data_IF_249640132770
#
_entry.id   IF_249640132770
#
_cell.length_a   1.000
_cell.length_b   1.000
_cell.length_c   1.000
_cell.angle_alpha   90.00
_cell.angle_beta   90.00
_cell.angle_gamma   90.00
#
_symmetry.space_group_name_H-M   'P 1'
#
loop_
_entity.id
_entity.type
_entity.pdbx_description
1 polymer ?
#
# COMPACT_ATOMS: atom_id res chain seq x y z
N UNK A 1 -82.82 -18.73 -46.60
CA UNK A 1 -81.75 -18.50 -47.25
C UNK A 1 -81.43 -16.76 -46.93
N UNK A 2 -80.06 -16.99 -45.98
CA UNK A 2 -79.88 -15.32 -45.60
C UNK A 2 -78.84 -14.80 -46.50
N UNK A 3 -78.65 -14.14 -47.11
CA UNK A 3 -77.62 -13.33 -48.13
C UNK A 3 -77.42 -12.38 -47.25
N UNK A 4 -76.19 -12.74 -46.65
CA UNK A 4 -75.25 -12.27 -45.48
C UNK A 4 -74.22 -10.72 -46.66
N UNK A 5 -74.86 -9.94 -45.38
CA UNK A 5 -74.58 -7.90 -45.94
C UNK A 5 -73.34 -7.88 -46.20
N UNK A 6 -72.48 -8.73 -47.45
CA UNK A 6 -71.07 -8.48 -47.61
C UNK A 6 -70.36 -6.58 -47.64
N UNK A 7 -70.75 -5.73 -46.90
CA UNK A 7 -70.32 -4.69 -47.09
C UNK A 7 -68.78 -4.57 -47.42
N UNK A 8 -68.77 -4.64 -48.54
CA UNK A 8 -67.41 -4.32 -49.12
C UNK A 8 -66.46 -3.45 -48.84
N UNK A 9 -65.07 -3.60 -48.59
CA UNK A 9 -64.12 -2.13 -48.08
C UNK A 9 -64.18 -1.38 -49.21
N UNK A 10 -64.34 -0.18 -48.70
CA UNK A 10 -64.83 1.43 -50.27
C UNK A 10 -63.24 1.72 -50.35
N UNK A 11 -62.68 1.74 -51.44
CA UNK A 11 -61.69 2.07 -51.88
C UNK A 11 -60.79 3.21 -51.30
N UNK A 12 -62.13 4.47 -50.95
CA UNK A 12 -62.07 5.16 -50.17
C UNK A 12 -60.91 4.54 -48.79
N UNK A 13 -61.50 3.63 -48.19
CA UNK A 13 -61.02 3.68 -46.83
C UNK A 13 -59.28 2.65 -47.08
N UNK A 14 -59.30 1.82 -47.99
CA UNK A 14 -58.23 1.45 -48.58
C UNK A 14 -56.99 2.58 -47.99
N UNK A 15 -57.23 3.63 -49.41
CA UNK A 15 -56.36 5.02 -49.57
C UNK A 15 -56.59 5.78 -48.60
N UNK A 16 -57.36 5.74 -47.55
CA UNK A 16 -57.18 6.46 -46.10
C UNK A 16 -56.62 5.62 -45.27
N UNK A 17 -56.35 4.35 -45.32
CA UNK A 17 -55.80 3.32 -44.40
C UNK A 17 -54.24 3.36 -44.35
N UNK A 18 -53.90 3.33 -46.04
CA UNK A 18 -52.63 3.01 -46.54
C UNK A 18 -51.59 4.99 -46.07
N UNK A 19 -52.65 5.88 -46.35
CA UNK A 19 -52.18 7.08 -45.92
C UNK A 19 -51.62 7.44 -44.74
N UNK A 20 -52.26 7.15 -43.76
CA UNK A 20 -52.43 7.27 -42.47
C UNK A 20 -51.00 6.19 -42.03
N UNK A 21 -50.85 4.96 -42.23
CA UNK A 21 -49.77 4.15 -42.47
C UNK A 21 -48.97 4.17 -42.63
N UNK A 22 -48.69 5.31 -43.73
CA UNK A 22 -47.53 6.01 -44.45
C UNK A 22 -46.91 7.02 -43.47
N UNK A 23 -47.71 7.84 -43.01
CA UNK A 23 -47.46 9.23 -42.07
C UNK A 23 -47.19 8.40 -41.10
N UNK A 24 -47.46 7.36 -40.21
CA UNK A 24 -47.06 6.82 -38.80
C UNK A 24 -46.03 5.95 -39.08
N UNK A 25 -45.21 5.17 -39.86
CA UNK A 25 -44.56 4.45 -40.59
C UNK A 25 -43.29 5.96 -40.91
N UNK A 26 -43.41 6.33 -41.38
CA UNK A 26 -42.36 7.63 -41.55
C UNK A 26 -41.80 8.41 -40.68
N UNK A 27 -43.16 8.27 -39.62
CA UNK A 27 -42.53 9.01 -38.09
C UNK A 27 -41.86 8.34 -37.52
N UNK A 28 -42.16 7.04 -37.17
CA UNK A 28 -41.54 5.83 -36.61
C UNK A 28 -39.95 5.31 -36.94
N UNK A 29 -40.00 5.30 -38.31
CA UNK A 29 -38.47 5.37 -38.93
C UNK A 29 -37.67 6.76 -38.54
N UNK A 30 -38.35 7.72 -38.58
CA UNK A 30 -37.58 8.97 -38.66
C UNK A 30 -36.74 9.04 -36.72
N UNK A 31 -38.10 8.28 -35.80
CA UNK A 31 -37.14 8.47 -34.38
C UNK A 31 -36.75 7.59 -34.27
N UNK A 32 -36.55 6.09 -35.18
CA UNK A 32 -35.51 5.07 -34.96
C UNK A 32 -34.76 5.68 -35.53
N UNK A 33 -34.21 6.07 -36.67
CA UNK A 33 -32.93 6.32 -37.42
C UNK A 33 -32.42 7.31 -36.19
N UNK A 34 -32.88 8.58 -35.81
CA UNK A 34 -32.46 9.57 -35.27
C UNK A 34 -32.44 8.79 -33.91
N UNK A 35 -32.71 7.40 -32.53
CA UNK A 35 -31.89 6.92 -31.88
C UNK A 35 -31.05 6.08 -31.65
N UNK A 36 -30.90 5.29 -33.47
CA UNK A 36 -29.68 4.63 -33.77
C UNK A 36 -28.32 5.71 -33.57
N UNK A 37 -28.17 7.07 -34.83
CA UNK A 37 -27.54 7.73 -34.78
C UNK A 37 -27.17 8.64 -33.73
N UNK A 38 -27.93 9.17 -32.60
CA UNK A 38 -27.63 9.51 -31.10
C UNK A 38 -26.65 8.20 -30.55
N UNK A 39 -27.25 6.91 -30.41
CA UNK A 39 -26.45 6.65 -30.01
C UNK A 39 -25.19 5.86 -30.44
N UNK A 40 -25.13 5.97 -31.41
CA UNK A 40 -23.66 6.01 -32.40
C UNK A 40 -22.69 6.95 -32.25
N UNK A 41 -22.90 7.83 -31.87
CA UNK A 41 -22.66 9.65 -31.59
C UNK A 41 -22.08 9.11 -29.75
N UNK A 42 -23.03 8.86 -29.22
CA UNK A 42 -22.75 8.63 -27.98
C UNK A 42 -22.06 7.19 -27.17
N UNK A 43 -21.76 6.26 -28.45
CA UNK A 43 -20.50 5.32 -28.01
C UNK A 43 -19.77 5.47 -28.64
N UNK A 44 -19.32 6.72 -29.27
CA UNK A 44 -18.29 7.26 -29.85
C UNK A 44 -17.61 8.00 -28.89
N UNK A 45 -18.25 8.98 -28.48
CA UNK A 45 -18.02 9.97 -27.54
C UNK A 45 -17.64 9.12 -25.95
N UNK A 46 -18.07 8.31 -25.69
CA UNK A 46 -17.16 7.22 -24.47
C UNK A 46 -16.42 6.62 -24.88
N UNK A 47 -15.87 6.17 -26.14
CA UNK A 47 -14.50 5.37 -26.38
C UNK A 47 -14.09 6.68 -27.09
N UNK A 48 -13.69 7.32 -27.30
CA UNK A 48 -13.01 8.58 -27.23
C UNK A 48 -12.62 9.81 -25.58
N UNK A 49 -13.28 9.46 -25.14
CA UNK A 49 -12.95 9.91 -23.69
C UNK A 49 -11.96 8.72 -23.01
N UNK A 50 -12.23 7.29 -23.32
CA UNK A 50 -11.86 6.41 -22.65
C UNK A 50 -10.13 6.53 -22.89
N UNK A 51 -10.21 6.72 -24.43
CA UNK A 51 -8.69 6.41 -24.79
C UNK A 51 -8.43 7.85 -24.75
N UNK A 52 -8.73 9.34 -24.66
CA UNK A 52 -8.07 10.24 -23.53
C UNK A 52 -7.24 10.53 -22.59
N UNK A 53 -8.47 9.74 -21.71
CA UNK A 53 -7.70 9.27 -20.44
C UNK A 53 -6.59 8.14 -20.72
N UNK A 54 -7.04 7.78 -21.04
CA UNK A 54 -5.99 6.48 -21.26
C UNK A 54 -4.35 7.03 -21.78
N UNK A 55 -4.13 8.06 -22.86
CA UNK A 55 -2.99 9.02 -23.45
C UNK A 55 -2.93 9.76 -22.13
N UNK A 56 -3.83 10.35 -21.27
CA UNK A 56 -3.32 11.44 -20.09
C UNK A 56 -2.61 10.79 -19.22
N UNK A 57 -3.17 9.27 -18.97
CA UNK A 57 -2.52 8.63 -17.42
C UNK A 57 -0.83 8.73 -18.14
N UNK A 58 -0.50 7.63 -19.37
CA UNK A 58 0.59 7.22 -20.05
C UNK A 58 1.48 9.02 -20.05
N UNK A 59 1.00 10.01 -20.59
CA UNK A 59 1.39 11.55 -20.51
C UNK A 59 2.16 11.51 -19.71
N UNK A 60 1.44 11.83 -18.12
CA UNK A 60 1.35 11.64 -17.02
C UNK A 60 2.57 10.86 -16.26
N UNK A 61 2.26 10.04 -16.64
CA UNK A 61 3.39 8.86 -16.34
C UNK A 61 5.29 9.04 -17.01
N UNK A 62 4.57 9.41 -18.34
CA UNK A 62 6.09 9.71 -18.80
C UNK A 62 6.88 11.07 -18.23
N UNK A 63 5.62 12.43 -17.78
CA UNK A 63 6.15 13.49 -17.11
C UNK A 63 6.56 13.17 -15.69
N UNK A 64 6.24 12.67 -15.33
CA UNK A 64 6.99 11.98 -13.81
C UNK A 64 7.77 10.82 -13.65
N UNK A 65 7.50 10.31 -14.63
CA UNK A 65 9.03 8.86 -14.23
C UNK A 65 10.17 9.06 -15.01
N UNK A 66 10.02 9.39 -16.03
CA UNK A 66 11.17 9.22 -17.65
C UNK A 66 12.36 10.75 -17.07
N UNK A 67 11.76 11.89 -16.70
CA UNK A 67 12.70 12.83 -16.23
C UNK A 67 11.88 13.72 -17.33
N UNK A 68 12.72 13.74 -18.42
CA UNK A 68 11.95 14.63 -19.98
C UNK A 68 11.09 14.26 -20.95
N UNK A 69 10.12 15.23 -21.04
CA UNK A 69 9.17 14.67 -22.17
C UNK A 69 9.68 15.39 -23.59
N UNK A 70 9.92 14.75 -24.45
CA UNK A 70 10.38 14.90 -26.18
C UNK A 70 8.98 14.89 -26.86
N UNK A 71 8.69 16.09 -27.71
CA UNK A 71 7.67 16.60 -28.35
C UNK A 71 8.10 16.78 -29.70
N UNK A 72 8.10 15.68 -30.58
CA UNK A 72 8.46 15.88 -31.90
C UNK A 72 7.52 15.99 -33.12
N UNK A 73 7.68 17.04 -34.23
CA UNK A 73 6.88 17.15 -35.03
C UNK A 73 6.98 15.83 -36.11
N UNK A 74 5.17 15.31 -36.38
CA UNK A 74 5.03 14.30 -37.22
C UNK A 74 5.68 14.55 -38.65
N UNK A 75 5.53 13.56 -39.83
CA UNK A 75 5.71 14.37 -40.91
C UNK A 75 4.07 14.95 -41.36
N UNK A 76 2.95 14.91 -41.11
CA UNK A 76 1.99 16.30 -41.59
C UNK A 76 1.92 17.35 -40.38
N UNK A 77 1.52 18.32 -41.23
CA UNK A 77 1.25 19.56 -41.08
C UNK A 77 1.12 19.92 -39.35
N UNK A 78 0.41 18.84 -38.75
CA UNK A 78 -0.85 18.84 -37.62
C UNK A 78 -0.25 17.70 -36.34
N UNK A 79 0.91 16.77 -37.07
CA UNK A 79 1.05 15.60 -36.26
C UNK A 79 2.35 16.11 -35.24
N UNK A 80 2.07 15.32 -33.94
CA UNK A 80 2.99 15.73 -33.11
C UNK A 80 3.22 14.41 -32.74
N UNK A 81 4.05 13.99 -32.36
CA UNK A 81 4.57 12.92 -31.45
C UNK A 81 5.22 12.79 -30.28
N UNK A 82 4.63 12.36 -29.43
CA UNK A 82 5.01 12.34 -28.16
C UNK A 82 6.11 10.89 -27.75
N UNK A 83 6.78 11.20 -27.67
CA UNK A 83 8.21 9.94 -27.66
C UNK A 83 8.70 10.33 -26.24
N UNK A 84 9.00 9.06 -25.61
CA UNK A 84 10.17 9.06 -24.30
C UNK A 84 11.12 8.01 -24.61
N UNK A 85 12.15 9.08 -25.00
CA UNK A 85 13.73 7.83 -25.46
C UNK A 85 13.40 7.03 -26.91
N UNK A 86 12.74 8.00 -27.53
CA UNK A 86 12.38 7.86 -29.58
C UNK A 86 11.19 6.59 -29.39
N UNK A 87 11.09 6.34 -28.85
CA UNK A 87 9.40 5.45 -28.73
C UNK A 87 8.05 5.79 -28.54
N UNK A 88 7.85 6.34 -29.89
CA UNK A 88 6.46 6.77 -30.40
C UNK A 88 5.17 6.28 -29.42
N UNK A 89 4.45 7.11 -28.82
CA UNK A 89 3.33 6.67 -27.62
C UNK A 89 1.98 6.02 -28.05
N UNK A 90 1.87 6.20 -29.33
CA UNK A 90 0.34 5.47 -30.10
C UNK A 90 0.77 4.86 -31.02
N UNK A 91 0.59 3.35 -30.60
CA UNK A 91 0.95 2.60 -31.85
C UNK A 91 -0.11 2.42 -32.62
N UNK A 92 0.28 2.66 -33.87
CA UNK A 92 -0.89 2.47 -35.03
C UNK A 92 -2.37 2.39 -34.77
N UNK A 93 -3.17 3.23 -33.96
CA UNK A 93 -4.18 3.31 -33.13
C UNK A 93 -5.38 3.75 -34.89
N UNK A 94 -6.62 3.41 -34.32
CA UNK A 94 -7.61 4.30 -35.31
C UNK A 94 -8.14 5.61 -35.40
N UNK A 95 -7.36 5.82 -33.99
CA UNK A 95 -7.40 7.32 -33.71
C UNK A 95 -5.99 8.45 -34.06
N UNK A 96 -6.54 9.44 -34.35
CA UNK A 96 -5.71 10.77 -35.00
C UNK A 96 -5.57 11.42 -33.71
N UNK A 97 -4.48 11.78 -32.70
CA UNK A 97 -4.29 12.81 -31.87
C UNK A 97 -4.29 14.16 -32.34
N UNK A 98 -4.92 15.17 -32.30
CA UNK A 98 -4.12 16.80 -32.72
C UNK A 98 -3.65 17.36 -31.27
N UNK A 99 -2.74 17.89 -31.38
CA UNK A 99 -2.03 18.66 -30.13
C UNK A 99 -2.51 20.12 -30.56
N UNK A 100 -3.14 21.05 -29.65
CA UNK A 100 -3.78 22.24 -29.73
C UNK A 100 -3.12 23.06 -29.14
N UNK A 101 -3.07 23.04 -27.90
CA UNK A 101 -1.85 23.58 -26.79
C UNK A 101 -1.27 22.71 -25.97
N UNK A 102 0.10 23.32 -26.29
CA UNK A 102 1.39 22.98 -25.41
C UNK A 102 1.80 24.07 -24.73
N UNK A 103 1.66 24.83 -23.11
CA UNK A 103 2.01 25.89 -22.96
C UNK A 103 2.87 25.39 -21.16
N UNK A 104 3.97 25.66 -21.09
CA UNK A 104 4.73 26.10 -20.09
C UNK A 104 4.15 27.19 -19.45
N UNK A 105 4.75 27.65 -18.55
CA UNK A 105 4.36 29.23 -17.86
C UNK A 105 5.66 29.89 -18.17
N UNK A 106 6.29 29.49 -18.92
CA UNK A 106 7.47 30.25 -19.93
C UNK A 106 6.95 30.81 -21.40
N UNK A 107 6.41 29.78 -22.57
CA UNK A 107 6.36 29.19 -23.78
C UNK A 107 5.39 28.57 -23.92
N UNK A 108 4.80 28.93 -25.35
CA UNK A 108 3.87 28.76 -26.12
C UNK A 108 4.39 27.84 -27.38
N UNK A 109 4.19 26.26 -27.29
CA UNK A 109 5.17 26.10 -28.32
C UNK A 109 4.85 25.41 -29.57
N UNK A 110 3.13 25.15 -29.18
CA UNK A 110 2.17 25.25 -31.18
C UNK A 110 2.95 26.38 -31.65
N UNK A 111 2.99 27.31 -31.23
CA UNK A 111 3.46 28.41 -32.12
C UNK A 111 5.03 28.28 -32.72
N UNK A 112 6.08 27.92 -31.44
CA UNK A 112 7.46 27.84 -31.82
C UNK A 112 7.32 26.20 -33.03
N UNK A 113 6.73 24.93 -33.05
CA UNK A 113 6.91 24.44 -33.92
C UNK A 113 6.26 24.35 -35.14
N UNK A 114 5.34 25.41 -35.31
CA UNK A 114 5.08 26.11 -36.33
C UNK A 114 5.95 26.74 -37.58
N UNK A 115 6.73 27.92 -36.53
CA UNK A 115 7.80 28.64 -37.15
C UNK A 115 8.95 27.38 -37.70
N UNK A 116 9.90 26.54 -36.78
CA UNK A 116 10.78 26.25 -37.06
C UNK A 116 11.13 24.64 -37.83
N UNK A 117 11.84 24.66 -38.55
CA UNK A 117 12.30 23.38 -39.77
C UNK A 117 13.15 22.12 -38.69
N UNK A 118 13.27 22.48 -37.73
CA UNK A 118 14.26 21.21 -36.70
C UNK A 118 13.36 21.06 -35.45
N UNK A 119 13.71 19.60 -34.61
CA UNK A 119 13.32 18.67 -34.42
C UNK A 119 13.08 18.21 -32.67
N UNK A 120 11.76 18.29 -32.62
CA UNK A 120 12.51 17.59 -31.29
C UNK A 120 12.38 18.82 -30.33
N UNK A 121 11.63 19.38 -29.41
CA UNK A 121 11.85 20.06 -27.87
C UNK A 121 11.45 19.26 -26.95
N UNK A 122 12.63 18.89 -25.86
CA UNK A 122 12.26 18.49 -24.62
C UNK A 122 11.89 19.26 -23.30
N UNK A 123 11.08 18.27 -22.72
CA UNK A 123 10.25 19.66 -21.27
C UNK A 123 10.81 18.80 -19.89
N UNK A 124 11.14 20.09 -19.12
CA UNK A 124 11.51 19.80 -17.82
C UNK A 124 10.62 19.25 -16.91
N UNK A 125 10.57 17.50 -16.38
CA UNK A 125 9.80 17.29 -15.52
C UNK A 125 9.34 18.37 -14.79
N UNK A 126 10.20 19.63 -14.27
CA UNK A 126 9.54 20.29 -13.00
C UNK A 126 8.69 21.42 -12.88
N UNK A 127 8.20 21.68 -14.25
CA UNK A 127 7.58 22.89 -14.99
C UNK A 127 5.89 22.06 -14.85
N UNK A 128 5.37 22.74 -14.63
CA UNK A 128 3.72 22.75 -14.91
C UNK A 128 3.26 22.97 -16.35
N UNK A 129 2.80 21.95 -17.17
CA UNK A 129 2.90 22.11 -18.42
C UNK A 129 0.96 22.05 -18.86
N UNK A 130 0.52 23.13 -19.04
CA UNK A 130 -0.78 22.93 -19.63
C UNK A 130 -0.78 22.00 -21.26
N UNK A 131 -1.96 21.19 -21.13
CA UNK A 131 -1.78 20.37 -22.07
C UNK A 131 -3.26 20.74 -22.87
N UNK A 132 -3.73 20.85 -24.47
CA UNK A 132 -4.76 20.26 -24.61
C UNK A 132 -4.56 19.76 -25.42
N UNK A 133 -5.09 18.42 -26.31
CA UNK A 133 -5.39 17.68 -27.09
C UNK A 133 -6.76 17.23 -27.76
N UNK A 134 -6.93 17.00 -29.26
CA UNK A 134 -8.25 16.35 -29.62
C UNK A 134 -7.91 15.26 -29.98
N UNK A 135 -8.59 14.49 -29.48
CA UNK A 135 -8.85 12.86 -30.16
C UNK A 135 -10.09 12.67 -31.67
N UNK A 136 -9.93 12.11 -32.57
CA UNK A 136 -10.29 12.19 -33.59
C UNK A 136 -10.62 10.95 -33.85
N UNK A 137 -12.11 10.09 -34.03
CA UNK A 137 -12.54 8.81 -34.62
C UNK A 137 -12.22 8.43 -36.27
N UNK A 138 -12.59 7.83 -36.61
CA UNK A 138 -12.97 7.09 -38.17
C UNK A 138 -13.99 8.16 -38.50
N UNK A 139 -15.17 8.24 -38.26
CA UNK A 139 -16.18 9.24 -38.57
C UNK A 139 -16.31 11.01 -37.84
N UNK A 140 -14.99 11.16 -37.73
CA UNK A 140 -14.90 12.73 -37.69
C UNK A 140 -15.34 13.30 -36.17
N UNK A 141 -15.70 11.80 -35.39
CA UNK A 141 -16.11 12.52 -34.30
C UNK A 141 -14.57 12.86 -33.29
N UNK A 142 -15.17 14.32 -32.60
CA UNK A 142 -13.63 15.13 -31.72
C UNK A 142 -14.24 14.60 -30.50
N UNK A 143 -12.97 14.60 -29.28
CA UNK A 143 -13.08 14.45 -28.14
C UNK A 143 -11.80 15.91 -27.32
N UNK A 144 -11.96 16.99 -27.33
CA UNK A 144 -11.20 17.68 -26.65
C UNK A 144 -10.99 17.26 -25.08
N UNK A 145 -9.59 17.24 -24.83
CA UNK A 145 -9.33 17.13 -23.20
C UNK A 145 -7.79 18.56 -23.01
N UNK A 146 -8.74 19.19 -22.27
CA UNK A 146 -7.50 19.95 -21.81
C UNK A 146 -7.17 19.22 -19.98
N UNK A 147 -6.21 19.83 -19.99
CA UNK A 147 -5.32 19.45 -18.57
C UNK A 147 -4.72 20.11 -18.17
N UNK A 148 -3.78 19.34 -16.96
CA UNK A 148 -2.30 20.36 -16.92
C UNK A 148 -1.46 19.29 -15.93
N UNK A 149 -0.43 19.02 -16.82
CA UNK A 149 0.49 18.08 -16.16
C UNK A 149 1.26 18.76 -15.34
N UNK A 150 0.95 18.34 -13.78
CA UNK A 150 1.85 19.32 -12.66
C UNK A 150 3.60 18.79 -13.34
N UNK A 151 4.39 19.50 -12.70
CA UNK A 151 6.08 19.55 -12.84
C UNK A 151 5.94 18.89 -11.40
N UNK A 152 7.18 17.59 -11.49
CA UNK A 152 7.67 16.94 -10.42
C UNK A 152 8.39 18.39 -10.18
N UNK A 153 7.48 18.65 -9.02
CA UNK A 153 8.34 19.73 -7.98
C UNK A 153 9.64 19.00 -7.63
N UNK A 154 10.61 19.35 -7.91
CA UNK A 154 11.62 18.96 -7.31
C UNK A 154 11.73 18.62 -6.30
N UNK A 155 11.53 17.17 -5.19
CA UNK A 155 10.93 16.82 -4.07
C UNK A 155 12.56 17.22 -4.27
N UNK A 156 13.28 18.51 -2.90
CA UNK A 156 13.75 18.54 -2.44
C UNK A 156 15.21 17.11 -2.05
N UNK A 157 15.61 16.54 -2.43
CA UNK A 157 15.85 14.93 -2.03
C UNK A 157 15.00 14.69 -1.30
N UNK A 158 13.94 14.53 -1.41
CA UNK A 158 13.39 13.61 -0.50
C UNK A 158 14.16 12.32 -0.08
N UNK A 159 14.64 12.23 1.21
CA UNK A 159 15.27 11.73 2.18
C UNK A 159 14.24 10.25 1.82
N UNK A 160 15.40 9.51 0.71
CA UNK A 160 14.77 7.84 0.57
C UNK A 160 14.65 7.18 1.74
N UNK A 161 12.75 6.91 2.01
CA UNK A 161 12.63 5.67 3.11
C UNK A 161 13.04 5.91 4.67
N UNK A 162 12.59 6.58 4.90
CA UNK A 162 12.88 6.45 6.74
C UNK A 162 12.00 4.89 6.80
N UNK A 163 10.76 4.38 6.55
CA UNK A 163 10.03 3.37 7.38
C UNK A 163 10.78 1.91 6.77
N UNK A 164 11.46 2.38 5.10
CA UNK A 164 11.78 1.34 5.06
C UNK A 164 13.52 0.95 5.27
N UNK A 165 13.86 1.72 5.61
CA UNK A 165 15.33 1.92 5.83
C UNK A 165 15.15 1.29 7.41
N UNK A 166 14.11 1.56 8.44
CA UNK A 166 13.74 0.74 9.86
C UNK A 166 13.61 -0.10 9.69
N UNK A 167 12.42 -1.08 8.38
CA UNK A 167 12.82 -2.31 8.11
C UNK A 167 13.65 -3.49 8.20
N UNK A 168 14.50 -2.32 7.60
CA UNK A 168 15.90 -2.78 6.57
C UNK A 168 17.14 -2.59 7.49
N UNK A 169 17.83 -1.48 8.43
CA UNK A 169 18.51 -1.15 9.09
C UNK A 169 18.17 -1.71 10.06
N UNK A 170 16.91 -1.79 10.79
CA UNK A 170 16.88 -2.32 12.14
C UNK A 170 16.43 -3.51 12.14
N UNK A 171 16.61 -4.55 10.79
CA UNK A 171 15.88 -5.96 10.85
C UNK A 171 15.00 -5.67 11.67
N UNK A 172 13.64 -5.07 11.08
CA UNK A 172 12.76 -5.59 11.77
C UNK A 172 11.43 -6.73 11.52
N UNK A 173 11.33 -7.69 12.12
CA UNK A 173 10.26 -8.59 11.28
C UNK A 173 8.84 -8.68 11.84
N UNK A 174 8.42 -8.11 13.21
CA UNK A 174 6.81 -7.41 13.55
C UNK A 174 6.92 -5.95 13.60
N UNK A 175 6.31 -5.49 13.19
CA UNK A 175 5.71 -4.10 12.80
C UNK A 175 3.98 -3.77 13.35
N UNK A 176 3.51 -3.51 14.89
CA UNK A 176 2.29 -3.23 15.23
C UNK A 176 1.71 -2.10 15.84
N UNK A 177 0.67 -1.54 15.45
CA UNK A 177 0.18 -0.56 17.17
C UNK A 177 -0.50 -1.46 18.14
N UNK A 178 -0.66 -2.64 18.04
CA UNK A 178 -1.41 -3.68 19.57
C UNK A 178 -0.74 -4.67 19.26
N UNK A 179 -0.08 -5.15 20.26
CA UNK A 179 0.28 -6.82 20.02
C UNK A 179 -0.56 -7.62 21.72
N UNK A 180 -1.24 -8.62 21.33
CA UNK A 180 -2.07 -9.26 22.01
C UNK A 180 -1.72 -10.72 22.14
N UNK A 181 -1.15 -11.21 23.23
CA UNK A 181 -0.40 -12.52 23.12
C UNK A 181 -1.59 -13.69 23.90
N UNK A 182 -2.46 -13.28 23.68
CA UNK A 182 -3.94 -13.98 24.09
C UNK A 182 -3.84 -14.53 25.55
N UNK A 183 -5.44 -14.86 25.68
CA UNK A 183 -5.40 -15.48 27.54
C UNK A 183 -5.26 -16.81 27.71
N UNK A 184 -4.83 -17.96 26.71
CA UNK A 184 -4.57 -19.35 26.32
C UNK A 184 -3.57 -19.17 26.06
N UNK A 185 -2.94 -18.33 24.88
CA UNK A 185 -1.04 -18.41 24.82
C UNK A 185 -0.20 -18.61 25.24
N UNK A 186 1.21 -19.47 24.86
CA UNK A 186 2.33 -19.21 25.26
C UNK A 186 3.12 -19.00 24.04
N UNK A 187 2.94 -17.43 23.52
CA UNK A 187 3.99 -17.22 22.16
C UNK A 187 5.17 -17.44 22.63
N UNK A 188 5.98 -18.00 21.10
CA UNK A 188 7.17 -18.04 21.68
C UNK A 188 7.89 -17.02 20.32
N UNK A 189 8.33 -15.81 20.57
CA UNK A 189 8.82 -14.85 19.29
C UNK A 189 10.30 -15.33 19.59
N UNK A 190 10.94 -15.70 18.22
CA UNK A 190 12.57 -15.83 18.49
C UNK A 190 12.79 -14.88 17.14
N UNK A 191 14.42 -14.05 17.46
CA UNK A 191 14.52 -13.03 16.46
C UNK A 191 16.10 -12.94 16.82
N UNK A 192 17.14 -13.50 16.19
CA UNK A 192 18.62 -13.23 16.44
C UNK A 192 18.66 -12.30 15.63
N UNK A 193 19.55 -11.44 15.89
CA UNK A 193 19.48 -9.90 14.86
C UNK A 193 18.56 -8.77 14.54
N UNK A 194 17.33 -9.68 14.81
CA UNK A 194 15.80 -8.84 14.50
C UNK A 194 15.53 -7.70 15.39
N UNK A 195 13.96 -6.99 14.85
CA UNK A 195 13.89 -6.14 15.82
C UNK A 195 12.10 -6.15 16.26
N UNK A 196 11.75 -5.91 17.08
CA UNK A 196 9.70 -5.61 17.10
C UNK A 196 10.15 -4.00 17.63
N UNK A 197 8.82 -4.08 17.03
CA UNK A 197 8.42 -2.21 16.69
C UNK A 197 6.88 -2.37 17.41
N UNK A 198 6.41 -2.16 18.37
CA UNK A 198 5.14 -1.50 18.90
C UNK A 198 5.23 0.04 18.91
N UNK A 199 3.95 0.27 17.68
CA UNK A 199 3.20 1.62 17.50
C UNK A 199 2.13 2.15 18.15
N UNK A 200 1.08 1.49 18.93
CA UNK A 200 0.01 2.13 19.89
C UNK A 200 0.58 2.68 20.95
N UNK A 201 -0.05 3.48 21.57
CA UNK A 201 -0.06 4.12 22.74
C UNK A 201 -0.07 3.20 23.94
N UNK A 202 -0.77 2.38 23.67
CA UNK A 202 -1.57 1.05 24.88
C UNK A 202 -0.24 0.70 24.72
N UNK A 203 1.06 0.18 24.27
CA UNK A 203 2.13 -0.07 24.58
C UNK A 203 1.98 -1.17 24.19
N UNK A 204 2.73 -2.78 25.30
CA UNK A 204 3.08 -3.53 25.42
C UNK A 204 2.54 -4.26 26.99
N UNK A 205 1.61 -4.91 27.01
CA UNK A 205 1.14 -5.19 28.27
C UNK A 205 1.20 -7.14 28.24
N UNK A 206 2.17 -7.32 29.39
CA UNK A 206 2.73 -8.98 29.21
C UNK A 206 2.01 -9.76 30.61
N UNK A 207 1.19 -8.65 31.43
CA UNK A 207 0.27 -9.30 32.25
C UNK A 207 -0.59 -10.42 31.76
N UNK A 208 -1.50 -10.63 30.45
CA UNK A 208 -1.80 -11.58 30.29
C UNK A 208 -1.22 -13.13 29.71
N UNK A 209 -0.10 -12.97 29.77
CA UNK A 209 1.26 -13.93 29.67
C UNK A 209 1.02 -14.72 30.75
N UNK A 210 0.09 -16.02 30.92
CA UNK A 210 0.25 -16.92 32.16
C UNK A 210 0.53 -18.01 31.61
N UNK A 211 2.11 -17.92 32.23
CA UNK A 211 2.55 -19.64 32.42
C UNK A 211 4.61 -19.32 32.04
N UNK A 212 5.22 -20.05 32.62
CA UNK A 212 6.47 -19.76 32.19
C UNK A 212 6.97 -20.27 30.88
N UNK A 213 6.68 -20.54 29.99
CA UNK A 213 6.82 -21.19 28.67
C UNK A 213 6.58 -20.43 27.57
N UNK A 214 6.28 -18.57 27.93
CA UNK A 214 6.37 -17.93 26.64
C UNK A 214 7.34 -17.41 26.78
N UNK A 215 8.29 -17.05 25.38
CA UNK A 215 9.57 -16.16 25.44
C UNK A 215 9.47 -14.91 24.03
N UNK A 216 10.20 -14.06 24.56
CA UNK A 216 10.36 -13.25 23.12
C UNK A 216 11.96 -12.82 23.39
N UNK A 217 12.39 -13.51 22.47
CA UNK A 217 14.00 -13.10 22.47
C UNK A 217 14.13 -12.63 21.16
N UNK A 218 14.73 -11.75 21.49
CA UNK A 218 14.53 -10.62 19.70
C UNK A 218 15.97 -9.57 20.52
N UNK A 219 16.95 -9.29 19.77
CA UNK A 219 17.99 -8.35 19.78
C UNK A 219 17.39 -6.87 20.03
N UNK A 220 16.73 -6.22 19.49
CA UNK A 220 15.88 -4.77 19.96
C UNK A 220 14.37 -4.62 19.80
N UNK A 221 13.94 -3.84 20.34
CA UNK A 221 12.61 -3.78 20.72
C UNK A 221 12.54 -2.11 21.13
N UNK A 222 11.12 -1.63 20.20
CA UNK A 222 10.68 -0.11 20.23
C UNK A 222 9.26 0.21 20.63
N UNK A 223 9.12 0.28 21.70
CA UNK A 223 7.67 0.43 22.12
C UNK A 223 7.10 1.86 22.35
N UNK A 224 6.06 2.23 21.56
CA UNK A 224 5.37 3.25 21.40
C UNK A 224 4.37 4.01 23.00
N UNK A 225 4.65 3.58 23.77
CA UNK A 225 3.65 3.54 25.23
C UNK A 225 4.00 3.26 25.89
N UNK A 226 3.63 2.38 27.15
CA UNK A 226 4.04 1.41 28.64
C UNK A 226 4.43 0.03 28.17
N UNK A 227 5.63 0.15 29.13
CA UNK A 227 5.98 -1.29 29.00
C UNK A 227 5.32 -1.94 30.25
N UNK A 228 4.30 -2.95 30.57
CA UNK A 228 4.13 -3.53 31.66
C UNK A 228 4.18 -5.12 31.39
N UNK A 229 5.61 -5.81 32.41
CA UNK A 229 5.94 -7.02 32.63
C UNK A 229 5.47 -7.27 34.21
N UNK A 230 4.67 -8.20 34.28
CA UNK A 230 4.47 -9.07 35.67
C UNK A 230 4.40 -10.72 35.32
N UNK A 231 5.29 -11.10 36.25
CA UNK A 231 5.88 -12.55 35.74
C UNK A 231 6.71 -13.10 35.02
N UNK A 232 7.02 -13.81 34.93
CA UNK A 232 8.16 -14.45 34.73
C UNK A 232 8.95 -14.87 33.17
N UNK A 233 8.33 -13.81 32.32
CA UNK A 233 8.35 -14.22 30.82
C UNK A 233 9.87 -13.17 30.82
N UNK A 234 10.38 -13.98 29.68
CA UNK A 234 11.57 -13.55 29.02
C UNK A 234 11.81 -12.67 28.17
N UNK A 235 12.49 -11.50 28.40
CA UNK A 235 12.42 -10.36 27.27
C UNK A 235 14.17 -10.12 27.08
N UNK A 236 14.18 -10.07 25.36
CA UNK A 236 15.74 -9.85 25.24
C UNK A 236 16.55 -10.95 24.91
N UNK A 237 17.24 -10.89 24.01
CA UNK A 237 18.96 -11.91 23.16
C UNK A 237 19.05 -13.17 24.37
N UNK A 238 18.51 -13.73 24.66
CA UNK A 238 19.02 -15.10 25.46
C UNK A 238 20.01 -16.03 24.96
N UNK A 239 21.09 -15.81 24.97
CA UNK A 239 21.95 -16.51 23.58
C UNK A 239 23.21 -16.45 23.78
N UNK A 240 23.62 -15.17 24.27
CA UNK A 240 25.47 -14.65 23.67
C UNK A 240 25.59 -13.92 25.22
N UNK A 241 26.84 -14.01 25.53
CA UNK A 241 28.07 -13.90 26.29
C UNK A 241 28.07 -12.52 26.05
N UNK A 242 27.29 -11.15 24.88
CA UNK A 242 27.29 -10.21 24.62
C UNK A 242 26.37 -9.24 24.27
N UNK A 243 25.24 -9.00 25.00
CA UNK A 243 24.19 -8.14 24.78
C UNK A 243 24.18 -7.09 24.05
N UNK A 244 23.96 -7.63 22.49
CA UNK A 244 23.97 -6.47 21.43
C UNK A 244 22.65 -5.47 21.08
N UNK A 245 21.96 -6.12 21.74
CA UNK A 245 20.22 -5.39 21.50
C UNK A 245 19.89 -4.28 22.49
N UNK A 246 19.04 -3.45 21.79
CA UNK A 246 18.12 -2.12 22.78
C UNK A 246 16.95 -2.24 22.69
N UNK A 247 16.71 -2.24 24.28
CA UNK A 247 14.70 -1.55 24.49
C UNK A 247 14.56 -0.19 24.63
N UNK A 248 13.61 0.24 23.61
CA UNK A 248 13.26 1.39 23.53
C UNK A 248 11.85 1.41 24.26
N UNK A 249 11.63 2.53 25.17
CA UNK A 249 10.19 2.60 25.74
C UNK A 249 9.73 3.79 25.45
N UNK A 250 9.11 4.46 24.95
CA UNK A 250 8.40 5.49 24.60
C UNK A 250 7.10 5.94 25.69
N UNK A 251 7.61 5.59 27.39
CA UNK A 251 6.40 5.78 27.93
C UNK A 251 6.90 5.38 29.29
N UNK A 252 5.77 4.53 30.49
CA UNK A 252 6.63 4.26 31.57
C UNK A 252 6.83 2.52 31.15
N UNK A 253 7.55 2.50 31.62
CA UNK A 253 8.30 0.89 31.98
C UNK A 253 8.40 0.24 33.70
N UNK A 254 7.10 -0.52 33.63
CA UNK A 254 6.72 -1.28 34.80
C UNK A 254 7.11 -2.56 34.98
N UNK A 255 8.23 -2.92 35.85
CA UNK A 255 8.45 -4.28 35.86
C UNK A 255 8.44 -5.11 37.28
N UNK A 256 7.28 -5.63 37.52
CA UNK A 256 6.94 -6.84 38.80
C UNK A 256 7.31 -8.29 38.30
N UNK A 257 8.16 -8.51 39.04
CA UNK A 257 8.11 -10.25 39.62
C UNK A 257 7.17 -11.08 40.84
N UNK A 258 7.33 -11.87 40.57
CA UNK A 258 5.75 -12.92 41.67
C UNK A 258 6.58 -13.50 42.75
N UNK A 259 7.90 -12.39 43.24
CA UNK A 259 8.14 -12.81 45.02
C UNK A 259 9.12 -14.22 44.81
N UNK A 260 9.48 -14.86 43.47
CA UNK A 260 10.02 -16.26 43.20
C UNK A 260 11.68 -15.55 43.62
N UNK A 261 12.76 -15.82 44.60
CA UNK A 261 13.85 -15.47 44.24
C UNK A 261 14.61 -15.27 42.98
N UNK A 262 14.51 -15.43 41.65
CA UNK A 262 14.87 -15.44 40.48
C UNK A 262 15.60 -14.20 40.23
N UNK A 263 16.22 -13.96 39.47
CA UNK A 263 16.66 -12.56 38.96
C UNK A 263 16.18 -13.01 37.56
N UNK A 264 15.16 -11.73 37.18
CA UNK A 264 14.69 -11.16 35.86
C UNK A 264 15.44 -10.80 35.07
N UNK A 265 16.73 -11.44 34.07
CA UNK A 265 18.14 -10.52 33.20
C UNK A 265 16.84 -9.80 31.93
N UNK A 266 17.10 -8.27 31.72
CA UNK A 266 17.12 -7.89 30.41
C UNK A 266 18.45 -7.69 30.10
N UNK A 267 18.43 -8.01 28.64
CA UNK A 267 19.82 -7.87 28.32
C UNK A 267 20.15 -6.84 26.85
N UNK A 268 20.77 -5.85 27.10
CA UNK A 268 21.28 -4.79 26.39
C UNK A 268 21.42 -3.61 27.24
N UNK A 269 20.91 -2.41 26.47
CA UNK A 269 20.80 -1.07 26.51
C UNK A 269 19.42 -0.80 26.62
N UNK A 270 19.00 -0.49 27.58
CA UNK A 270 17.34 0.19 28.10
C UNK A 270 17.04 1.43 28.17
N UNK A 271 16.36 2.25 27.71
CA UNK A 271 15.78 3.54 27.41
C UNK A 271 14.44 3.63 27.65
N UNK A 272 14.00 4.42 28.55
CA UNK A 272 12.66 4.43 29.21
C UNK A 272 12.34 6.27 29.14
N UNK A 273 11.63 6.35 28.01
CA UNK A 273 11.05 7.77 28.15
C UNK A 273 10.01 8.54 29.13
N UNK A 274 9.76 7.95 29.71
CA UNK A 274 8.79 7.95 31.00
C UNK A 274 9.26 7.54 32.76
N UNK A 275 8.79 7.00 32.98
CA UNK A 275 8.86 6.61 34.84
C UNK A 275 9.01 5.26 34.70
N UNK A 276 10.04 5.10 35.39
CA UNK A 276 10.75 3.35 35.83
C UNK A 276 9.79 3.09 37.06
N UNK A 277 9.36 2.09 37.15
CA UNK A 277 8.99 1.23 38.32
C UNK A 277 8.84 0.25 38.57
N UNK A 278 10.20 -0.50 39.28
CA UNK A 278 10.81 -1.85 39.13
C UNK A 278 10.01 -2.67 41.07
N UNK A 279 9.51 -3.54 40.81
CA UNK A 279 8.93 -4.08 42.15
C UNK A 279 9.20 -5.59 42.18
N UNK A 280 10.81 -6.27 42.42
CA UNK A 280 11.87 -7.25 42.25
C UNK A 280 13.03 -7.32 41.90
N UNK A 281 13.47 -8.33 41.65
CA UNK A 281 14.76 -8.81 41.50
C UNK A 281 15.26 -8.66 40.28
N UNK A 282 15.41 -7.68 39.28
CA UNK A 282 16.11 -7.44 37.89
C UNK A 282 17.27 -7.01 37.73
N UNK A 283 17.94 -7.73 36.93
CA UNK A 283 19.05 -7.63 36.68
C UNK A 283 19.54 -6.66 34.60
N UNK A 284 19.85 -5.66 34.91
CA UNK A 284 20.30 -5.66 32.97
C UNK A 284 21.32 -5.34 33.01
N UNK A 285 22.10 -5.87 31.93
CA UNK A 285 23.12 -6.71 32.26
C UNK A 285 24.29 -5.31 31.68
N UNK A 286 23.75 -4.65 30.46
CA UNK A 286 23.89 -3.24 30.41
C UNK A 286 23.93 -2.09 31.08
N UNK A 287 22.77 -1.21 30.82
CA UNK A 287 22.68 0.11 31.22
C UNK A 287 20.92 0.35 31.30
N UNK A 288 20.57 0.55 32.17
CA UNK A 288 19.17 1.06 32.47
C UNK A 288 19.29 2.66 32.08
N UNK A 289 18.50 3.75 31.67
CA UNK A 289 18.42 5.04 31.22
C UNK A 289 16.89 5.49 31.37
N UNK A 290 16.18 6.10 32.42
CA UNK A 290 14.97 6.66 32.27
C UNK A 290 14.78 8.21 32.31
N UNK A 291 14.41 9.21 31.84
CA UNK A 291 13.84 10.16 32.20
C UNK A 291 12.94 11.15 32.95
N UNK A 292 12.12 10.03 33.43
CA UNK A 292 10.87 10.44 34.87
C UNK A 292 11.07 10.35 36.15
N UNK A 293 10.30 9.74 37.04
CA UNK A 293 10.53 9.49 38.24
C UNK A 293 11.14 7.98 38.52
N UNK A 294 11.75 7.04 39.12
CA UNK A 294 12.41 6.08 39.83
C UNK A 294 11.33 5.31 40.92
N UNK A 295 10.80 4.32 40.73
CA UNK A 295 9.91 4.37 42.30
C UNK A 295 10.40 2.19 42.14
N UNK A 296 11.24 2.03 43.22
CA UNK A 296 11.62 0.75 43.37
C UNK A 296 12.42 0.28 44.03
N UNK A 297 12.61 -1.13 44.58
CA UNK A 297 13.83 -1.91 45.05
C UNK A 297 13.76 -2.68 44.47
N UNK A 298 14.96 -2.46 43.33
CA UNK A 298 15.72 -3.12 42.68
C UNK A 298 16.96 -3.78 43.64
N UNK A 299 16.73 -5.11 43.59
CA UNK A 299 17.90 -5.16 45.03
C UNK A 299 19.46 -6.41 44.28
N UNK A 300 19.71 -5.83 42.71
CA UNK A 300 20.57 -6.24 42.26
C UNK A 300 21.34 -5.03 41.55
N UNK A 301 22.66 -5.06 41.28
CA UNK A 301 24.04 -4.00 40.76
C UNK A 301 23.52 -3.17 39.25
N UNK A 302 22.00 -3.21 39.27
CA UNK A 302 21.76 -2.26 37.80
C UNK A 302 22.32 -1.47 37.80
N UNK A 303 23.20 -0.57 36.13
CA UNK A 303 23.55 0.40 36.30
C UNK A 303 21.83 1.56 36.35
N UNK A 304 21.43 1.90 36.69
CA UNK A 304 20.24 2.47 36.72
C UNK A 304 20.23 4.01 36.97
N UNK A 305 20.23 4.53 35.82
CA UNK A 305 20.57 5.94 35.64
C UNK A 305 19.47 7.05 35.25
N UNK A 306 19.65 8.34 35.90
CA UNK A 306 18.03 9.08 35.22
C UNK A 306 19.13 9.92 34.08
N UNK A 307 18.38 10.07 32.90
CA UNK A 307 18.77 10.83 31.98
C UNK A 307 17.81 11.66 31.39
N UNK A 308 17.88 12.86 31.27
CA UNK A 308 17.06 13.82 30.77
C UNK A 308 16.78 13.94 29.20
N UNK A 309 18.16 13.29 28.43
CA UNK A 309 18.70 13.00 27.04
C UNK A 309 18.23 12.11 26.82
N UNK A 310 17.30 10.92 27.14
CA UNK A 310 17.42 9.81 25.75
C UNK A 310 16.70 10.28 24.62
N UNK A 311 17.61 9.44 23.72
CA UNK A 311 17.55 9.53 22.75
C UNK A 311 16.14 9.24 22.32
N UNK A 312 15.79 9.67 21.01
CA UNK A 312 14.24 9.85 20.30
C UNK A 312 14.05 8.42 19.15
N UNK A 313 13.11 7.61 19.59
CA UNK A 313 13.01 6.86 18.45
C UNK A 313 11.69 7.45 17.48
N UNK A 314 12.20 7.53 16.36
CA UNK A 314 10.62 7.73 14.97
C UNK A 314 10.09 6.52 14.91
N UNK A 315 8.74 6.56 14.93
CA UNK A 315 7.88 5.78 14.59
C UNK A 315 7.49 6.18 13.14
N UNK A 316 7.07 4.94 12.39
CA UNK A 316 6.56 5.63 11.04
C UNK A 316 4.82 5.01 10.90
N UNK A 317 4.25 5.39 9.97
CA UNK A 317 2.92 4.41 9.71
C UNK A 317 3.23 4.11 8.21
N UNK A 318 2.67 2.79 7.99
CA UNK A 318 2.52 2.03 7.06
C UNK A 318 1.24 1.85 6.38
N UNK A 319 0.96 2.90 4.63
CA UNK A 319 -0.23 2.43 3.92
C UNK A 319 0.27 1.24 3.04
N UNK A 320 -0.66 1.04 2.83
CA UNK A 320 -0.73 0.15 1.10
C UNK A 320 -0.52 1.03 -0.19
N UNK A 321 -0.12 0.28 -1.43
CA UNK A 321 -0.13 0.98 -2.55
C UNK A 321 -1.34 0.84 -3.31
N UNK A 322 -1.53 2.23 -4.32
CA UNK A 322 -2.70 1.48 -5.22
C UNK A 322 -2.93 0.24 -5.44
N UNK A 323 -4.21 -0.72 -5.96
CA UNK A 323 -4.17 -1.63 -6.30
C UNK A 323 -3.59 -2.05 -7.73
N UNK A 324 -3.29 -0.97 -8.28
CA UNK A 324 -3.03 -1.46 -9.93
C UNK A 324 -1.05 -1.71 -10.03
N UNK A 325 -0.76 -1.04 -8.93
CA UNK A 325 0.52 -1.42 -8.21
C UNK A 325 0.81 -2.49 -7.90
N UNK A 326 -0.29 -2.95 -7.71
CA UNK A 326 0.28 -4.89 -7.60
C UNK A 326 -0.32 -5.36 -8.31
N UNK A 327 -1.00 -5.45 -9.02
CA UNK A 327 -1.25 -5.99 -10.46
C UNK A 327 -0.31 -5.74 -11.52
N UNK A 328 -0.62 -4.71 -12.00
CA UNK A 328 -0.21 -4.31 -13.36
C UNK A 328 1.30 -4.20 -13.52
N UNK A 329 1.83 -3.98 -12.40
CA UNK A 329 3.61 -4.00 -11.93
C UNK A 329 4.49 -4.88 -11.60
N UNK A 330 3.63 -5.73 -10.87
CA UNK A 330 3.94 -6.41 -9.73
C UNK A 330 3.64 -7.88 -10.05
N UNK A 331 2.82 -8.28 -10.80
CA UNK A 331 2.01 -9.47 -10.64
C UNK A 331 1.24 -10.30 -10.08
N UNK A 332 0.78 -9.35 -9.07
CA UNK A 332 -0.08 -10.27 -7.70
C UNK A 332 -1.25 -10.85 -8.52
N UNK A 333 -1.76 -11.88 -7.60
CA UNK A 333 -2.99 -12.42 -7.92
C UNK A 333 -4.10 -11.33 -6.76
N UNK A 334 -4.65 -10.68 -7.57
CA UNK A 334 -6.03 -9.80 -6.79
C UNK A 334 -7.30 -10.27 -6.30
N UNK A 335 -7.48 -10.75 -5.36
CA UNK A 335 -9.08 -10.86 -4.51
C UNK A 335 -9.76 -9.54 -4.42
N UNK A 336 -10.84 -9.57 -4.95
CA UNK A 336 -11.91 -8.06 -4.85
C UNK A 336 -13.31 -9.30 -4.15
N UNK A 337 -13.58 -9.16 -3.30
CA UNK A 337 -14.70 -9.76 -2.65
C UNK A 337 -15.74 -9.25 -1.62
N UNK A 338 -17.06 -9.20 -1.96
CA UNK A 338 -17.78 -7.81 -1.69
C UNK A 338 -18.53 -8.79 -0.13
N UNK A 339 -18.30 -9.89 -0.29
CA UNK A 339 -18.64 -10.38 1.56
C UNK A 339 -17.58 -11.73 1.78
N UNK A 340 -17.55 -11.70 2.98
CA UNK A 340 -16.96 -12.65 4.25
C UNK A 340 -16.68 -13.95 3.49
N UNK A 341 -15.61 -13.91 2.54
CA UNK A 341 -14.85 -14.81 1.96
C UNK A 341 -13.50 -15.41 2.38
N UNK A 342 -13.22 -16.51 2.97
CA UNK A 342 -11.82 -16.87 3.50
C UNK A 342 -11.20 -17.58 1.71
N UNK A 343 -10.17 -17.18 2.23
CA UNK A 343 -9.03 -17.47 0.61
C UNK A 343 -7.67 -18.26 1.31
N UNK A 344 -7.72 -19.56 0.91
CA UNK A 344 -6.59 -20.16 0.68
C UNK A 344 -5.01 -19.70 -0.15
N UNK A 345 -4.32 -19.15 0.87
CA UNK A 345 -2.75 -19.18 -0.12
C UNK A 345 -1.88 -19.73 0.53
N UNK A 346 -0.84 -20.40 -0.64
CA UNK A 346 -0.48 -21.06 -0.37
C UNK A 346 1.31 -21.02 -0.86
N UNK A 347 1.77 -22.19 -1.03
CA UNK A 347 3.44 -21.58 -1.45
C UNK A 347 3.84 -20.48 -2.84
N UNK A 348 4.41 -19.85 -2.42
CA UNK A 348 5.38 -18.97 -3.45
C UNK A 348 4.56 -17.96 -4.15
N UNK A 349 3.44 -17.55 -3.33
CA UNK A 349 2.00 -16.92 -3.49
C UNK A 349 2.49 -15.49 -3.03
N UNK A 350 1.75 -14.40 -4.27
CA UNK A 350 1.74 -13.19 -4.01
C UNK A 350 0.35 -12.85 -4.45
N UNK A 351 0.26 -12.07 -3.54
CA UNK A 351 -1.78 -11.97 -3.38
C UNK A 351 -1.40 -10.31 -2.70
N UNK A 352 -2.76 -9.87 -2.97
CA UNK A 352 -2.99 -8.73 -2.86
C UNK A 352 -4.72 -8.63 -2.45
N UNK A 353 -5.11 -8.19 -1.52
CA UNK A 353 -6.49 -8.45 -0.64
C UNK A 353 -7.20 -7.51 -0.69
N UNK A 354 -8.36 -6.52 -2.00
CA UNK A 354 -8.41 -5.11 -1.95
C UNK A 354 -9.70 -4.63 -0.83
N UNK A 355 -10.16 -5.93 -0.03
CA UNK A 355 -11.74 -5.84 0.69
C UNK A 355 -11.15 -6.03 2.47
N UNK A 356 -11.87 -5.41 3.27
CA UNK A 356 -11.59 -5.34 4.62
C UNK A 356 -12.41 -6.67 5.07
N UNK A 357 -13.13 -6.90 4.23
CA UNK A 357 -13.87 -8.04 4.78
C UNK A 357 -13.63 -9.34 3.94
N UNK A 358 -12.05 -9.65 3.41
CA UNK A 358 -11.91 -11.05 3.32
C UNK A 358 -10.92 -11.17 4.14
N UNK A 359 -10.84 -12.20 4.56
CA UNK A 359 -9.80 -13.06 5.32
C UNK A 359 -8.92 -14.24 4.84
N UNK A 360 -7.71 -13.60 4.73
CA UNK A 360 -6.75 -14.89 3.88
C UNK A 360 -6.15 -15.62 4.97
N UNK A 361 -6.89 -16.70 4.58
CA UNK A 361 -5.96 -18.16 5.54
C UNK A 361 -4.97 -18.52 4.96
N UNK A 362 -3.41 -18.72 5.39
CA UNK A 362 -2.45 -18.83 4.83
C UNK A 362 -1.54 -20.26 5.80
N UNK A 363 -1.20 -20.64 4.74
CA UNK A 363 -0.32 -21.79 5.11
C UNK A 363 -0.11 -22.07 3.54
N UNK A 364 1.80 -22.17 4.01
CA UNK A 364 3.04 -21.84 3.28
C UNK A 364 4.34 -21.46 2.87
N UNK A 365 4.47 -21.65 2.20
CA UNK A 365 6.48 -21.04 2.08
C UNK A 365 6.56 -20.00 0.84
N UNK A 366 7.66 -19.12 1.10
CA UNK A 366 7.81 -18.02 0.27
C UNK A 366 6.38 -16.94 -0.43
N UNK A 367 5.61 -16.73 0.79
CA UNK A 367 4.59 -16.03 0.72
C UNK A 367 4.63 -14.16 0.35
N UNK A 368 4.14 -13.69 -0.09
CA UNK A 368 3.66 -12.33 -0.14
C UNK A 368 2.21 -12.09 -0.14
N UNK A 369 1.64 -11.52 1.31
CA UNK A 369 0.56 -11.36 1.05
C UNK A 369 0.13 -10.06 1.99
N UNK A 370 -0.29 -9.25 1.09
CA UNK A 370 -0.79 -7.88 1.30
C UNK A 370 -2.43 -7.67 1.46
N UNK A 371 -2.63 -6.91 2.13
CA UNK A 371 -4.48 -7.21 2.69
C UNK A 371 -4.61 -5.31 3.14
N UNK A 372 -5.99 -5.12 2.91
CA UNK A 372 -6.90 -3.82 3.82
C UNK A 372 -7.41 -4.95 4.28
N UNK A 373 -7.49 -6.47 5.03
CA UNK A 373 -8.40 -6.47 5.97
C UNK A 373 -7.26 -7.14 6.72
N UNK A 374 -8.25 -8.09 7.59
CA UNK A 374 -7.64 -9.23 8.22
C UNK A 374 -6.84 -10.27 7.77
N UNK A 375 -6.08 -11.17 8.28
CA UNK A 375 -4.90 -12.21 7.51
C UNK A 375 -5.07 -12.75 9.19
N UNK A 376 -5.57 -14.67 8.61
CA UNK A 376 -5.34 -15.61 9.59
C UNK A 376 -4.45 -16.61 9.27
N UNK A 377 -3.30 -16.89 9.88
CA UNK A 377 -2.54 -17.83 9.96
C UNK A 377 -2.81 -19.12 10.65
N UNK A 378 -3.24 -20.12 10.16
CA UNK A 378 -4.16 -21.14 10.71
C UNK A 378 -3.17 -22.99 10.82
N UNK A 379 -1.65 -22.14 9.44
CA UNK A 379 -1.19 -23.61 9.43
C UNK A 379 0.63 -23.32 9.47
N UNK A 380 0.70 -21.85 9.67
CA UNK A 380 1.96 -21.52 10.11
C UNK A 380 2.43 -20.96 8.24
N UNK A 381 3.92 -21.24 8.40
CA UNK A 381 4.72 -20.92 6.92
C UNK A 381 5.58 -20.07 6.82
N UNK A 382 6.35 -19.44 5.98
CA UNK A 382 6.97 -18.32 5.70
C UNK A 382 6.58 -17.46 4.68
N UNK A 383 7.26 -16.24 4.89
CA UNK A 383 6.62 -15.11 4.18
C UNK A 383 6.68 -13.64 4.49
N UNK A 384 6.14 -12.94 3.57
CA UNK A 384 5.81 -11.51 4.36
C UNK A 384 3.71 -11.40 4.56
N UNK A 385 3.79 -10.86 5.58
CA UNK A 385 1.95 -10.68 6.07
C UNK A 385 2.43 -9.18 6.26
N UNK A 386 1.17 -8.51 5.55
CA UNK A 386 0.92 -6.97 5.29
C UNK A 386 -0.38 -6.64 5.68
N UNK A 387 -0.73 -6.30 6.71
CA UNK A 387 -1.99 -5.49 6.69
C UNK A 387 -1.46 -4.62 7.47
N UNK A 388 -1.68 -3.20 7.11
CA UNK A 388 -1.14 -2.37 8.37
C UNK A 388 -2.69 -1.61 8.61
N UNK A 389 -3.84 -1.89 7.90
CA UNK A 389 -5.32 -1.45 8.66
C UNK A 389 -5.46 -2.54 8.89
N UNK A 390 -5.37 -3.80 9.26
CA UNK A 390 -6.07 -4.84 9.32
C UNK A 390 -5.38 -5.88 10.98
N UNK A 391 -5.89 -7.05 11.25
CA UNK A 391 -5.34 -7.61 11.88
C UNK A 391 -4.72 -9.20 11.30
N UNK A 392 -3.18 -9.30 12.03
CA UNK A 392 -2.58 -10.70 11.68
C UNK A 392 -3.00 -11.66 12.53
N UNK A 393 -4.05 -12.46 12.78
CA UNK A 393 -4.31 -13.49 13.64
C UNK A 393 -3.39 -14.75 13.61
N UNK A 394 -2.27 -15.45 14.24
CA UNK A 394 -2.04 -16.61 14.46
C UNK A 394 -2.71 -17.69 14.98
N UNK A 395 -3.81 -18.81 14.95
CA UNK A 395 -4.57 -19.72 15.15
C UNK A 395 -3.53 -20.63 16.31
N UNK A 396 -2.10 -20.89 15.34
CA UNK A 396 -1.41 -22.15 15.59
C UNK A 396 -0.06 -22.24 14.49
N UNK A 397 0.71 -22.50 15.03
CA UNK A 397 2.10 -22.84 14.18
C UNK A 397 2.82 -22.12 14.16
N UNK A 398 4.24 -22.10 13.59
CA UNK A 398 4.99 -21.62 13.74
C UNK A 398 5.33 -20.65 11.95
N UNK A 399 5.79 -19.42 12.01
CA UNK A 399 5.57 -18.75 10.65
C UNK A 399 7.08 -17.69 10.85
N UNK A 400 7.87 -18.28 9.71
CA UNK A 400 9.40 -17.16 9.88
C UNK A 400 9.34 -16.46 8.70
N UNK A 401 9.54 -15.18 8.74
CA UNK A 401 9.24 -13.92 7.74
C UNK A 401 8.96 -12.53 8.56
N UNK A 402 8.56 -11.85 7.71
CA UNK A 402 8.18 -10.24 8.45
C UNK A 402 6.53 -9.93 8.31
N UNK A 403 6.49 -9.52 9.62
CA UNK A 403 4.89 -9.40 9.69
C UNK A 403 4.99 -7.77 9.99
N UNK A 404 3.58 -6.77 8.97
CA UNK A 404 3.32 -5.51 9.61
C UNK A 404 2.09 -5.82 9.38
N UNK A 405 1.46 -5.45 10.58
CA UNK A 405 -0.16 -5.07 11.14
C UNK A 405 -0.54 -3.96 11.56
N UNK A 406 -1.67 -3.74 11.81
CA UNK A 406 -2.66 -2.89 12.82
C UNK A 406 -2.39 -3.17 13.93
N UNK A 407 -2.56 -5.34 14.34
CA UNK A 407 -2.80 -5.58 15.53
C UNK A 407 -2.31 -6.83 15.22
N UNK A 408 -1.72 -7.49 16.14
CA UNK A 408 -1.38 -9.23 16.00
C UNK A 408 -2.07 -9.81 16.91
N UNK A 409 -2.43 -10.96 16.76
CA UNK A 409 -2.77 -12.11 17.88
C UNK A 409 -2.15 -13.33 18.10
N UNK A 410 -1.41 -13.71 18.53
CA UNK A 410 -0.74 -14.70 18.93
C UNK A 410 -1.35 -15.57 19.41
N UNK A 411 -2.08 -16.84 19.24
CA UNK A 411 -3.01 -17.97 19.83
C UNK A 411 -1.26 -19.00 19.61
N UNK A 412 -0.70 -19.60 20.42
CA UNK A 412 -0.10 -20.68 20.79
C UNK A 412 0.76 -20.53 19.49
N UNK A 413 1.08 -19.42 18.97
CA UNK A 413 2.03 -19.34 17.55
C UNK A 413 3.30 -18.94 18.23
N UNK A 414 4.76 -19.83 17.47
CA UNK A 414 6.12 -19.47 17.36
C UNK A 414 6.32 -18.35 16.15
N UNK A 415 7.10 -17.50 16.47
CA UNK A 415 7.36 -16.56 15.43
C UNK A 415 8.97 -16.48 14.91
N UNK A 416 9.65 -16.26 14.20
CA UNK A 416 10.14 -16.33 14.04
C UNK A 416 11.34 -15.63 12.72
N UNK A 417 12.02 -14.63 13.03
CA UNK A 417 12.58 -14.05 12.20
C UNK A 417 13.49 -14.74 11.46
N UNK A 418 13.53 -14.07 9.64
CA UNK A 418 14.58 -14.72 9.11
C UNK A 418 15.77 -14.31 9.14
N UNK A 419 16.28 -15.17 9.36
CA UNK A 419 18.07 -15.35 9.52
C UNK A 419 18.84 -14.13 8.79
N UNK A 420 18.64 -13.90 7.57
CA UNK A 420 18.99 -12.40 7.38
C UNK A 420 17.86 -11.86 6.28
N UNK A 421 17.51 -10.45 6.71
CA UNK A 421 15.99 -9.82 6.14
C UNK A 421 16.52 -9.22 5.26
N UNK A 422 17.39 -9.00 4.63
CA UNK A 422 17.58 -8.26 3.52
C UNK A 422 17.75 -9.54 2.32
N UNK A 423 18.53 -10.61 2.80
CA UNK A 423 18.59 -11.85 1.80
C UNK A 423 17.42 -12.24 1.32
N UNK A 424 16.24 -12.32 2.79
CA UNK A 424 14.89 -12.71 2.92
C UNK A 424 14.12 -12.10 1.75
N UNK A 425 14.02 -10.49 1.71
CA UNK A 425 13.21 -9.82 0.74
C UNK A 425 13.81 -10.57 -0.89
N UNK A 426 15.49 -10.38 -1.02
CA UNK A 426 16.13 -10.89 -2.31
C UNK A 426 15.15 -11.75 -2.96
N UNK A 427 15.02 -13.03 -2.14
CA UNK A 427 14.30 -14.49 -2.03
C UNK A 427 12.52 -14.55 -2.37
N UNK A 428 12.38 -13.77 -2.10
CA UNK A 428 10.98 -13.23 -2.19
C UNK A 428 10.75 -12.70 -3.70
N UNK A 429 11.80 -12.85 -4.75
CA UNK A 429 11.64 -11.96 -5.39
C UNK A 429 10.93 -10.70 -5.69
N UNK A 430 11.21 -10.01 -4.17
CA UNK A 430 10.65 -8.61 -4.06
C UNK A 430 12.11 -7.86 -4.61
N UNK A 431 12.45 -7.50 -5.78
CA UNK A 431 13.53 -6.72 -6.33
C UNK A 431 14.59 -6.05 -5.39
N UNK A 432 15.59 -5.10 -6.58
CA UNK A 432 16.38 -4.53 -6.24
C UNK A 432 15.85 -3.04 -4.83
N UNK A 433 16.13 -3.06 -4.08
CA UNK A 433 15.83 -1.81 -3.54
C UNK A 433 14.66 -0.63 -3.13
N UNK A 434 13.80 -0.77 -4.41
CA UNK A 434 12.66 0.01 -5.04
C UNK A 434 11.16 -0.47 -4.64
N UNK A 435 11.35 -1.84 -4.12
CA UNK A 435 10.56 -3.15 -4.79
C UNK A 435 9.30 -3.39 -3.29
N UNK A 436 9.13 -2.76 -2.51
CA UNK A 436 8.95 -3.45 -1.28
C UNK A 436 7.30 -2.47 -1.37
N UNK A 437 6.00 -3.43 -0.97
CA UNK A 437 4.73 -3.06 -0.85
C UNK A 437 4.68 -1.90 -0.43
N UNK A 438 4.92 -0.90 0.64
CA UNK A 438 5.06 0.39 1.36
C UNK A 438 4.90 1.13 0.82
N UNK A 439 3.23 2.00 0.69
CA UNK A 439 4.01 3.73 0.54
C UNK A 439 3.96 4.20 2.23
N UNK A 440 4.59 4.85 1.91
CA UNK A 440 5.00 5.84 3.44
C UNK A 440 4.33 6.79 3.17
N UNK A 441 3.30 7.25 4.05
CA UNK A 441 2.45 8.22 4.27
C UNK A 441 3.69 9.18 5.20
N UNK A 442 4.36 10.15 4.75
CA UNK A 442 5.48 11.27 5.42
C UNK A 442 3.63 12.23 6.21
N UNK A 443 3.20 11.58 7.13
CA UNK A 443 2.65 12.44 7.80
C UNK A 443 4.03 13.79 8.86
N UNK A 444 3.60 14.95 7.81
CA UNK A 444 4.23 16.06 8.56
C UNK A 444 3.79 16.43 10.33
N UNK A 445 5.17 16.67 10.78
CA UNK A 445 5.19 17.03 12.35
C UNK A 445 3.22 18.26 12.17
N UNK A 446 2.46 17.78 12.69
CA UNK A 446 1.73 18.35 13.30
C UNK A 446 2.04 18.95 14.56
N UNK A 447 3.11 20.00 14.72
CA UNK A 447 3.39 21.17 15.89
C UNK A 447 4.66 20.89 16.48
#
# INVERSE_FOLDING_TARGET
>A
MKLKDERGITLVEVLLALTITAIIGGSIYGVLHQTINAKEKSESHNTLRQEANIVMTKLRAIHENSGDLDVEKGGGSSEVIFSSNGSPFVDESEYTIKLDTLKSSEWDIVEILKNDSSTTKTFNSESDIEVTFTIEDKHNNEYELKTTLSGEQRKKDVSINGSYRLLVNKEVFLYSSAFDTGSQGNPNIYGDGASIVITGKNGLDFSGLKGNSSSIEVTSFYINGPLIRDGNSKLGDIGTDNPKGELYVNGDMILKTNGGGEINNIYGQVYVNGNLNIDGKFRVVDSLKYKGTYTGKNTDKTNIERDPNIPSFEFYSFTTRNPDWYTVKRGYTVHKATINKTISIGDNSKVYIESKNITADVSGENMVVVSEGDIIVSGGGSGVLFAPKGNVTFDKGTFTGVIVAKNINLNKAVLKSPPDIQQFFKDLSIGSDEEFPLIIDELLPSN
#
